data_IF_887431363307
#
_entry.id   IF_887431363307
#
_cell.length_a   1.000
_cell.length_b   1.000
_cell.length_c   1.000
_cell.angle_alpha   90.00
_cell.angle_beta   90.00
_cell.angle_gamma   90.00
#
_symmetry.space_group_name_H-M   'P 1'
#
loop_
_entity.id
_entity.type
_entity.pdbx_description
1 polymer ?
#
# COMPACT_ATOMS: atom_id res chain seq x y z
N UNK A 1 30.29 24.58 -11.56
CA UNK A 1 30.86 23.01 -10.71
C UNK A 1 29.10 22.75 -10.32
N UNK A 2 28.41 22.14 -10.63
CA UNK A 2 27.44 21.73 -10.31
C UNK A 2 27.59 21.10 -8.74
N UNK A 3 27.18 21.77 -7.85
CA UNK A 3 26.70 21.04 -6.28
C UNK A 3 26.34 19.38 -6.37
N UNK A 4 26.57 18.58 -6.72
CA UNK A 4 26.51 17.04 -7.02
C UNK A 4 26.04 17.29 -5.40
N UNK A 5 24.10 17.06 -5.09
CA UNK A 5 23.66 17.39 -3.93
C UNK A 5 23.85 15.56 -3.43
N UNK A 6 24.42 15.23 -2.86
CA UNK A 6 24.89 14.06 -2.23
C UNK A 6 23.22 13.46 -1.42
N UNK A 7 22.77 12.47 -2.47
CA UNK A 7 21.76 11.41 -3.03
C UNK A 7 21.51 11.44 -0.89
N UNK A 8 20.76 11.00 -0.80
CA UNK A 8 20.12 10.27 0.74
C UNK A 8 20.35 8.92 0.72
N UNK A 9 20.78 8.61 1.93
CA UNK A 9 20.81 6.98 1.92
C UNK A 9 20.53 6.30 3.27
N UNK A 10 19.90 5.71 3.51
CA UNK A 10 19.37 4.51 4.45
C UNK A 10 20.60 4.23 5.17
N UNK A 11 20.50 4.05 6.40
CA UNK A 11 21.77 3.58 7.58
C UNK A 11 22.10 2.28 6.95
N UNK A 12 21.70 1.26 6.66
CA UNK A 12 21.84 -0.08 6.30
C UNK A 12 20.50 -0.92 6.16
N UNK A 13 20.93 -2.33 5.61
CA UNK A 13 19.97 -3.20 5.47
C UNK A 13 18.41 -3.17 6.27
N UNK A 14 18.47 -2.80 7.55
CA UNK A 14 17.25 -3.07 8.20
C UNK A 14 17.05 -1.50 8.33
N UNK A 15 17.21 -0.27 7.75
CA UNK A 15 16.92 0.90 7.33
C UNK A 15 15.94 0.52 5.95
N UNK A 16 16.51 0.10 5.42
CA UNK A 16 16.19 -0.01 4.15
C UNK A 16 14.82 -1.03 4.24
N UNK A 17 14.95 -2.36 4.82
CA UNK A 17 13.92 -3.03 4.88
C UNK A 17 12.62 -2.57 5.64
N UNK A 18 13.00 -2.02 6.66
CA UNK A 18 12.03 -1.64 7.37
C UNK A 18 10.96 -0.53 6.89
N UNK A 19 11.73 0.64 6.00
CA UNK A 19 11.51 1.20 5.30
C UNK A 19 10.33 0.82 4.32
N UNK A 20 10.89 0.10 3.24
CA UNK A 20 10.10 -0.62 2.29
C UNK A 20 9.17 -1.67 2.88
N UNK A 21 8.91 -2.01 4.03
CA UNK A 21 7.93 -3.03 4.14
C UNK A 21 6.81 -1.86 5.13
N UNK A 22 7.19 -1.20 5.42
CA UNK A 22 6.51 0.05 6.23
C UNK A 22 5.82 0.63 5.04
N UNK A 23 6.06 0.78 3.59
CA UNK A 23 6.05 0.74 2.83
C UNK A 23 4.36 0.32 1.96
N UNK A 24 5.11 -0.89 2.05
CA UNK A 24 4.15 -1.86 1.94
C UNK A 24 2.70 -2.55 2.45
N UNK A 25 3.19 -2.62 3.72
CA UNK A 25 2.61 -2.65 4.91
C UNK A 25 1.10 -1.52 5.74
N UNK A 26 0.08 -1.51 4.42
CA UNK A 26 -0.67 -0.15 4.81
C UNK A 26 -2.09 -0.62 5.02
N UNK A 27 -2.68 0.35 4.62
CA UNK A 27 -4.49 0.23 4.66
C UNK A 27 -4.86 -0.72 3.71
N UNK A 28 -4.37 -1.11 2.93
CA UNK A 28 -4.89 -2.42 1.80
C UNK A 28 -4.53 -3.62 2.11
N UNK A 29 -3.74 -4.08 3.57
CA UNK A 29 -3.52 -4.74 3.78
C UNK A 29 -4.24 -5.39 5.28
N UNK A 30 -5.26 -4.19 5.48
CA UNK A 30 -5.94 -4.59 6.81
C UNK A 30 -7.52 -4.82 6.78
N UNK A 31 -7.91 -3.91 5.38
CA UNK A 31 -9.16 -3.99 4.96
C UNK A 31 -9.26 -4.56 3.89
N UNK A 32 -8.74 -4.51 2.45
CA UNK A 32 -8.74 -5.19 1.25
C UNK A 32 -8.72 -6.68 1.13
N UNK A 33 -7.54 -6.71 2.05
CA UNK A 33 -7.15 -8.02 1.89
C UNK A 33 -7.88 -9.13 2.49
N UNK A 34 -8.35 -8.67 3.98
CA UNK A 34 -9.29 -9.77 4.71
C UNK A 34 -10.48 -9.60 3.91
N UNK A 35 -11.18 -9.10 3.33
CA UNK A 35 -12.14 -8.52 2.51
C UNK A 35 -12.28 -9.71 1.51
N UNK A 36 -11.38 -9.18 0.32
CA UNK A 36 -11.03 -9.95 -0.68
C UNK A 36 -10.69 -11.64 -0.57
N UNK A 37 -9.75 -11.82 0.71
CA UNK A 37 -10.00 -13.51 1.13
C UNK A 37 -11.27 -14.00 1.30
N UNK A 38 -12.17 -13.31 1.89
CA UNK A 38 -13.45 -13.58 2.69
C UNK A 38 -14.11 -13.90 1.75
N UNK A 39 -14.55 -13.19 0.18
CA UNK A 39 -14.81 -12.98 -0.82
C UNK A 39 -14.68 -14.10 -1.84
N UNK A 40 -13.71 -14.48 -2.11
CA UNK A 40 -12.91 -14.78 -3.17
C UNK A 40 -12.01 -16.38 -2.65
N UNK A 41 -12.90 -16.82 -1.55
CA UNK A 41 -12.66 -18.37 -1.38
C UNK A 41 -11.53 -18.65 0.01
N UNK A 42 -11.71 -17.89 0.66
CA UNK A 42 -10.52 -17.91 2.30
C UNK A 42 -9.34 -18.38 2.08
N UNK A 43 -8.98 -19.60 2.35
CA UNK A 43 -7.61 -20.37 2.14
C UNK A 43 -7.15 -20.39 1.08
N UNK A 44 -8.00 -20.62 0.00
CA UNK A 44 -7.27 -20.83 -1.73
C UNK A 44 -7.21 -19.69 -2.07
N UNK A 45 -7.63 -18.37 -1.65
CA UNK A 45 -7.06 -17.07 -2.01
C UNK A 45 -5.82 -16.80 -1.07
N UNK A 46 -5.68 -16.86 -0.04
CA UNK A 46 -3.91 -16.80 0.61
C UNK A 46 -3.27 -17.58 -0.31
N UNK A 47 -3.45 -18.89 -0.89
CA UNK A 47 -2.52 -19.55 -1.62
C UNK A 47 -1.97 -19.10 -2.77
N UNK A 48 -3.12 -18.68 -3.09
CA UNK A 48 -3.00 -17.95 -4.61
C UNK A 48 -2.37 -16.60 -4.43
N UNK A 49 -2.42 -16.21 -3.43
CA UNK A 49 -1.74 -14.58 -2.88
C UNK A 49 -0.01 -15.21 -2.54
N UNK A 50 -0.04 -16.04 -1.81
CA UNK A 50 1.42 -16.32 -1.39
C UNK A 50 2.11 -16.87 -2.84
N UNK A 51 1.79 -17.61 -3.38
CA UNK A 51 2.63 -17.70 -4.65
C UNK A 51 2.40 -16.97 -5.60
N UNK A 52 1.56 -15.17 -5.77
CA UNK A 52 2.06 -14.18 -6.32
C UNK A 52 2.83 -13.58 -5.72
N UNK A 53 2.89 -13.39 -4.51
CA UNK A 53 4.15 -12.93 -3.40
C UNK A 53 5.29 -13.24 -3.86
N UNK A 54 5.72 -14.49 -3.72
CA UNK A 54 7.07 -15.50 -4.09
C UNK A 54 7.76 -15.06 -5.47
N UNK A 55 6.63 -14.79 -6.48
CA UNK A 55 6.52 -14.97 -7.84
C UNK A 55 6.86 -13.71 -8.47
N UNK A 56 5.61 -12.67 -8.60
CA UNK A 56 5.49 -11.50 -9.21
C UNK A 56 6.18 -10.44 -8.28
N UNK A 57 5.08 -10.82 -7.06
CA UNK A 57 5.30 -9.43 -5.69
C UNK A 57 7.28 -9.64 -5.92
N UNK A 58 8.08 -10.79 -5.71
CA UNK A 58 9.29 -10.84 -5.58
C UNK A 58 9.93 -9.60 -6.82
N UNK A 59 9.56 -10.67 -8.25
CA UNK A 59 10.34 -10.01 -9.26
C UNK A 59 9.62 -8.68 -9.62
N UNK A 60 9.15 -7.99 -9.30
CA UNK A 60 8.93 -6.91 -9.81
C UNK A 60 9.65 -5.52 -8.54
N UNK A 61 9.67 -5.73 -7.11
CA UNK A 61 10.52 -5.55 -6.01
C UNK A 61 12.04 -5.11 -6.51
N UNK A 62 12.59 -6.87 -6.73
CA UNK A 62 13.66 -6.82 -7.22
C UNK A 62 14.04 -5.38 -8.79
N UNK A 63 12.98 -5.85 -9.38
CA UNK A 63 13.05 -4.86 -10.64
C UNK A 63 12.90 -3.45 -10.40
N UNK A 64 12.58 -2.87 -9.61
CA UNK A 64 12.48 -1.66 -9.05
C UNK A 64 13.31 -0.98 -7.99
N UNK A 65 13.85 -1.87 -7.20
CA UNK A 65 14.54 -1.75 -6.13
C UNK A 65 16.16 -1.87 -7.16
N UNK A 66 16.46 -2.48 -7.87
CA UNK A 66 17.57 -2.38 -8.52
C UNK A 66 17.67 -1.59 -9.59
N UNK A 67 16.93 -0.95 -10.38
CA UNK A 67 16.79 0.11 -11.47
C UNK A 67 16.94 1.24 -10.16
N UNK A 68 16.34 1.59 -8.92
CA UNK A 68 16.88 2.88 -8.28
C UNK A 68 18.38 2.68 -7.75
N UNK A 69 18.84 1.51 -7.34
CA UNK A 69 20.07 1.61 -6.96
C UNK A 69 21.41 1.69 -7.92
N UNK A 70 20.73 1.44 -8.98
CA UNK A 70 21.86 1.12 -10.16
C UNK A 70 21.70 2.87 -10.79
N UNK A 71 20.65 3.65 -10.68
CA UNK A 71 20.86 5.22 -11.00
C UNK A 71 21.48 6.07 -9.90
N UNK A 72 20.53 5.62 -8.49
CA UNK A 72 20.47 7.23 -7.62
C UNK A 72 19.38 7.94 -8.15
N UNK A 73 18.81 7.93 -8.88
CA UNK A 73 17.61 8.81 -9.24
C UNK A 73 16.40 8.10 -8.66
N UNK A 74 15.09 9.16 -8.39
CA UNK A 74 14.12 9.61 -8.81
C UNK A 74 13.33 8.37 -9.69
N UNK A 75 12.28 7.88 -10.58
CA UNK A 75 11.65 7.41 -11.15
C UNK A 75 11.79 7.69 -12.59
N UNK A 76 11.72 9.18 -12.64
CA UNK A 76 11.79 9.85 -14.11
C UNK A 76 13.02 9.90 -14.47
N UNK A 77 13.92 10.27 -13.32
CA UNK A 77 15.60 10.07 -14.07
C UNK A 77 16.00 8.19 -13.99
N UNK A 78 15.37 7.86 -12.91
CA UNK A 78 15.87 6.29 -12.84
C UNK A 78 15.78 5.68 -14.88
N UNK A 79 14.32 5.91 -14.99
CA UNK A 79 13.76 5.20 -16.54
C UNK A 79 14.76 6.12 -17.74
N UNK A 80 15.17 7.72 -17.08
CA UNK A 80 15.76 8.34 -18.44
C UNK A 80 17.50 8.35 -18.47
N UNK A 81 17.88 7.56 -17.44
CA UNK A 81 19.61 6.93 -17.47
C UNK A 81 19.76 6.33 -18.54
N UNK A 82 18.33 5.48 -19.19
CA UNK A 82 18.94 4.50 -20.17
C UNK A 82 18.40 4.73 -21.81
N UNK A 83 17.95 5.82 -21.63
CA UNK A 83 17.43 5.83 -23.27
C UNK A 83 17.52 7.46 -23.13
N UNK A 84 17.79 7.96 -24.54
CA UNK A 84 17.54 9.80 -24.98
C UNK A 84 16.69 9.38 -25.74
N UNK A 85 15.57 8.41 -25.95
CA UNK A 85 14.54 8.38 -26.55
C UNK A 85 12.85 8.73 -25.65
N UNK A 86 12.08 9.45 -26.13
CA UNK A 86 11.70 9.90 -24.78
C UNK A 86 10.14 9.58 -24.76
N UNK A 87 10.02 8.21 -25.10
CA UNK A 87 8.99 7.04 -24.84
C UNK A 87 9.25 6.86 -23.37
N UNK A 88 10.42 6.50 -23.34
CA UNK A 88 11.03 5.98 -21.78
C UNK A 88 10.90 6.67 -20.67
N UNK A 89 11.11 7.75 -20.95
CA UNK A 89 10.62 9.21 -19.90
C UNK A 89 9.45 9.13 -18.79
N UNK A 90 8.39 8.93 -20.12
CA UNK A 90 6.50 8.86 -19.89
C UNK A 90 6.43 7.49 -18.77
N UNK A 91 7.56 6.65 -19.12
CA UNK A 91 6.76 5.30 -17.92
C UNK A 91 7.38 5.58 -16.26
N UNK A 92 8.76 6.59 -16.61
CA UNK A 92 9.16 7.36 -15.76
C UNK A 92 8.34 8.35 -14.93
N UNK A 93 7.53 9.26 -15.52
CA UNK A 93 6.60 9.96 -15.35
C UNK A 93 5.26 9.27 -14.60
N UNK A 94 4.42 8.44 -14.89
CA UNK A 94 3.37 7.72 -14.69
C UNK A 94 3.75 7.21 -13.27
N UNK A 95 4.92 6.29 -13.02
CA UNK A 95 6.07 5.89 -12.13
C UNK A 95 5.25 6.85 -10.71
N UNK A 96 6.00 8.51 -11.17
CA UNK A 96 6.42 9.30 -10.36
C UNK A 96 4.97 10.34 -9.99
N UNK A 97 3.57 10.29 -11.04
CA UNK A 97 2.57 11.05 -10.64
C UNK A 97 1.84 10.35 -9.61
N UNK A 98 1.70 9.07 -9.72
CA UNK A 98 1.15 8.08 -8.44
C UNK A 98 0.80 8.29 -7.73
N UNK A 99 2.23 8.27 -6.87
CA UNK A 99 2.13 8.59 -5.42
C UNK A 99 1.72 10.21 -5.08
N UNK A 100 1.90 11.05 -5.95
CA UNK A 100 1.31 12.43 -5.98
C UNK A 100 0.04 12.29 -5.70
N UNK A 101 -0.65 11.67 -6.54
CA UNK A 101 -2.24 11.15 -6.89
C UNK A 101 -2.41 10.78 -5.53
N UNK A 102 -2.20 9.76 -5.17
CA UNK A 102 -2.54 8.57 -3.82
C UNK A 102 -2.60 9.22 -2.79
N UNK A 103 -1.48 10.23 -2.45
CA UNK A 103 -1.05 10.53 -1.03
C UNK A 103 -2.43 11.64 -0.52
N UNK A 104 -2.43 12.38 -1.39
CA UNK A 104 -3.97 13.07 -1.31
C UNK A 104 -5.26 12.70 -0.31
N UNK A 105 -5.65 11.54 -0.97
CA UNK A 105 -6.78 10.92 -0.85
C UNK A 105 -6.75 9.87 0.05
N UNK A 106 -5.22 9.41 -0.01
CA UNK A 106 -4.98 8.30 1.16
C UNK A 106 -4.48 9.13 2.35
N UNK A 107 -4.48 10.13 2.70
CA UNK A 107 -4.10 11.08 3.51
C UNK A 107 -5.72 11.64 4.49
N UNK A 108 -7.28 11.59 3.59
CA UNK A 108 -8.13 11.55 3.63
C UNK A 108 -8.91 10.64 4.77
N UNK A 109 -8.14 8.96 4.25
CA UNK A 109 -8.49 8.02 5.50
C UNK A 109 -7.80 7.87 6.23
N UNK A 110 -6.42 8.45 6.19
CA UNK A 110 -5.95 8.06 7.47
C UNK A 110 -6.11 9.70 8.42
N UNK A 111 -6.92 10.50 7.93
CA UNK A 111 -7.93 11.58 9.04
C UNK A 111 -8.85 10.59 9.50
N UNK A 112 -9.94 10.05 8.65
CA UNK A 112 -10.74 8.87 9.38
C UNK A 112 -10.29 8.24 10.64
N UNK A 113 -9.25 7.25 10.01
CA UNK A 113 -8.59 6.57 11.19
C UNK A 113 -8.08 7.28 12.38
N UNK A 114 -7.52 8.83 12.44
CA UNK A 114 -7.64 9.59 13.69
C UNK A 114 -8.67 10.11 14.20
N UNK A 115 -9.56 10.53 13.76
CA UNK A 115 -11.15 10.62 14.37
C UNK A 115 -11.52 8.92 14.94
N UNK A 116 -11.15 7.86 14.37
CA UNK A 116 -12.03 6.69 15.00
C UNK A 116 -11.44 6.60 16.19
N UNK A 117 -9.62 6.77 16.52
CA UNK A 117 -8.71 6.45 17.62
C UNK A 117 -9.35 7.21 18.39
N UNK A 118 -9.42 8.56 18.13
CA UNK A 118 -9.60 9.90 18.97
C UNK A 118 -11.19 9.48 20.08
N UNK A 119 -12.12 8.73 19.18
CA UNK A 119 -13.65 8.74 20.24
C UNK A 119 -13.39 7.13 20.91
N UNK A 120 -12.56 6.30 20.40
CA UNK A 120 -11.79 5.05 21.33
C UNK A 120 -11.41 5.53 22.43
N UNK A 121 -10.24 6.36 22.25
CA UNK A 121 -9.78 6.86 23.50
C UNK A 121 -10.28 8.25 24.69
N UNK A 122 -11.47 8.29 23.92
CA UNK A 122 -12.47 9.47 24.75
C UNK A 122 -13.32 8.92 25.32
N UNK A 123 -13.57 7.28 25.26
CA UNK A 123 -14.77 6.41 26.03
C UNK A 123 -16.19 6.42 24.65
N UNK A 124 -16.20 6.55 23.85
CA UNK A 124 -17.43 7.16 23.38
C UNK A 124 -17.25 5.99 21.46
N UNK A 125 -16.60 4.91 21.97
CA UNK A 125 -16.73 3.94 20.98
C UNK A 125 -17.85 3.19 20.75
N UNK A 126 -18.34 3.41 21.46
CA UNK A 126 -20.10 2.59 21.51
C UNK A 126 -21.27 3.43 20.50
N UNK A 127 -20.53 4.90 20.14
CA UNK A 127 -21.31 5.51 19.14
C UNK A 127 -20.35 5.27 17.82
N UNK A 128 -19.52 4.86 17.30
CA UNK A 128 -19.04 4.16 16.19
C UNK A 128 -19.48 2.68 15.91
N UNK A 129 -20.27 2.34 16.42
CA UNK A 129 -20.95 1.21 15.89
C UNK A 129 -22.31 1.69 15.46
N UNK A 130 -22.95 2.94 16.10
CA UNK A 130 -24.10 3.31 15.35
C UNK A 130 -24.36 3.43 13.76
N UNK A 131 -25.46 2.86 13.25
CA UNK A 131 -25.54 3.23 11.81
C UNK A 131 -25.71 4.59 11.75
N UNK A 132 -25.23 5.04 10.77
CA UNK A 132 -24.80 6.27 9.82
C UNK A 132 -24.08 6.99 10.74
N UNK A 133 -23.51 6.53 11.40
CA UNK A 133 -21.92 7.28 12.36
C UNK A 133 -20.91 7.88 11.25
N UNK A 134 -20.39 6.83 10.53
CA UNK A 134 -19.50 7.45 9.46
C UNK A 134 -19.77 7.86 7.98
N UNK A 135 -21.25 7.90 7.95
CA UNK A 135 -21.69 8.77 6.54
C UNK A 135 -21.79 10.46 6.88
N UNK A 136 -22.53 10.60 8.69
CA UNK A 136 -22.47 11.75 9.09
C UNK A 136 -21.41 12.31 9.08
N UNK A 137 -20.13 11.34 9.61
CA UNK A 137 -18.75 11.97 9.86
C UNK A 137 -18.30 12.27 8.74
N UNK A 138 -18.25 11.83 7.10
CA UNK A 138 -17.38 11.96 6.40
C UNK A 138 -18.12 12.81 5.44
N UNK A 139 -19.68 13.28 5.70
CA UNK A 139 -20.36 14.26 5.16
C UNK A 139 -20.56 15.94 5.82
N UNK A 140 -19.94 15.44 7.08
CA UNK A 140 -19.69 16.74 8.03
C UNK A 140 -18.85 18.16 7.32
N UNK A 141 -17.80 17.14 6.54
CA UNK A 141 -16.86 18.98 5.69
C UNK A 141 -16.14 19.00 6.69
N UNK A 142 -16.60 19.94 7.63
CA UNK A 142 -15.16 20.71 8.58
C UNK A 142 -14.59 19.44 9.63
N UNK A 143 -15.15 18.59 10.02
CA UNK A 143 -14.69 17.63 11.14
C UNK A 143 -13.58 16.26 9.97
N UNK A 144 -14.57 16.10 8.84
CA UNK A 144 -13.20 15.54 8.35
C UNK A 144 -12.20 15.89 7.64
N UNK A 145 -12.38 17.09 7.15
CA UNK A 145 -11.45 18.18 6.44
C UNK A 145 -10.28 18.15 7.81
N UNK A 146 -10.70 18.69 9.23
CA UNK A 146 -9.98 18.65 9.93
C UNK A 146 -9.51 17.68 10.33
N UNK A 147 -9.61 16.35 10.46
CA UNK A 147 -8.63 15.07 10.68
C UNK A 147 -7.61 14.77 9.61
N UNK A 148 -8.22 15.02 8.01
CA UNK A 148 -7.16 15.14 7.04
C UNK A 148 -5.98 15.75 7.08
N UNK A 149 -6.36 17.62 7.52
CA UNK A 149 -5.18 18.36 8.08
C UNK A 149 -4.00 17.62 8.72
N UNK A 150 -4.95 17.67 10.14
CA UNK A 150 -3.92 16.60 11.16
C UNK A 150 -2.90 15.53 10.84
N UNK A 151 -3.66 14.74 10.14
CA UNK A 151 -2.64 13.29 9.14
C UNK A 151 -2.05 13.67 8.41
N UNK A 152 -2.24 14.49 7.26
CA UNK A 152 -1.32 15.53 6.62
C UNK A 152 -0.26 16.34 6.80
N UNK A 153 -0.61 17.25 8.18
CA UNK A 153 0.81 17.46 8.59
C UNK A 153 1.69 16.78 9.28
N UNK A 154 0.68 15.75 10.23
CA UNK A 154 2.08 14.59 10.76
C UNK A 154 2.99 13.82 9.92
N UNK A 155 2.19 13.47 8.45
CA UNK A 155 3.05 12.98 7.58
C UNK A 155 4.74 14.28 6.75
N UNK A 156 3.63 15.17 6.44
CA UNK A 156 4.56 16.14 6.24
C UNK A 156 5.79 16.47 7.11
N UNK A 157 5.58 16.23 8.50
CA UNK A 157 6.65 16.81 9.28
C UNK A 157 7.91 15.68 9.43
N UNK A 158 7.29 14.34 9.31
CA UNK A 158 8.21 13.31 9.09
C UNK A 158 9.02 13.38 7.93
N UNK A 159 8.49 13.57 6.86
CA UNK A 159 9.38 13.96 5.47
C UNK A 159 9.95 15.55 5.61
N UNK A 160 9.89 16.27 6.48
CA UNK A 160 10.50 17.29 5.95
C UNK A 160 11.69 17.07 7.21
N UNK A 161 11.72 16.00 7.93
CA UNK A 161 12.71 16.00 8.81
C UNK A 161 14.15 14.62 8.20
N UNK A 162 13.80 14.29 6.86
CA UNK A 162 14.66 13.47 5.92
C UNK A 162 14.37 12.31 5.68
N UNK A 163 14.99 11.61 5.10
CA UNK A 163 15.05 10.18 5.18
C UNK A 163 15.40 9.16 6.39
N UNK A 164 16.68 9.78 6.71
CA UNK A 164 17.12 8.86 7.56
C UNK A 164 16.83 9.05 8.76
N UNK A 165 16.09 10.68 9.21
CA UNK A 165 16.17 11.07 10.62
C UNK A 165 14.51 11.10 10.72
N UNK A 166 13.85 11.49 9.82
CA UNK A 166 12.59 11.24 9.89
C UNK A 166 11.49 9.67 9.30
N UNK A 167 11.80 9.72 8.24
CA UNK A 167 11.00 8.30 6.87
C UNK A 167 11.48 7.21 7.65
N UNK A 168 13.26 6.27 7.66
CA UNK A 168 13.91 5.32 8.37
C UNK A 168 13.59 5.24 9.51
N UNK A 169 13.37 6.26 10.77
CA UNK A 169 13.63 6.25 11.81
C UNK A 169 12.40 6.13 13.10
N UNK A 170 11.28 6.54 11.69
CA UNK A 170 9.67 6.39 12.42
C UNK A 170 9.48 4.82 12.01
N UNK A 171 9.73 4.67 10.42
CA UNK A 171 9.43 2.88 10.17
C UNK A 171 10.42 1.93 11.09
N UNK A 172 11.68 2.44 11.95
CA UNK A 172 11.90 1.55 12.74
C UNK A 172 11.81 1.43 13.97
N UNK A 173 10.75 2.45 14.39
CA UNK A 173 9.79 2.35 15.62
C UNK A 173 8.61 1.46 15.68
N UNK A 174 7.76 1.74 13.93
CA UNK A 174 6.34 1.55 14.07
C UNK A 174 5.82 0.80 13.82
N UNK A 175 6.90 -0.26 12.77
CA UNK A 175 6.91 -1.06 11.90
C UNK A 175 6.72 -2.73 12.84
N UNK A 176 7.88 -2.93 13.99
CA UNK A 176 7.69 -3.89 15.35
C UNK A 176 6.75 -3.72 16.32
N UNK A 177 6.01 -2.28 16.39
CA UNK A 177 4.79 -2.25 17.47
C UNK A 177 3.78 -2.75 16.92
N UNK A 178 3.84 -2.22 15.41
CA UNK A 178 2.33 -2.85 14.47
C UNK A 178 2.45 -4.40 14.36
N UNK A 179 4.12 -4.75 14.15
CA UNK A 179 3.66 -6.32 14.23
C UNK A 179 3.27 -6.94 15.47
N UNK A 180 3.63 -6.36 16.68
CA UNK A 180 3.31 -6.95 17.84
C UNK A 180 2.26 -6.43 18.47
N UNK A 181 1.20 -5.42 17.81
CA UNK A 181 -0.15 -4.97 17.97
C UNK A 181 -1.11 -6.25 17.14
N UNK A 182 -0.53 -6.51 16.20
CA UNK A 182 -1.47 -7.39 14.80
C UNK A 182 -1.23 -8.91 15.87
N UNK A 183 -0.34 -9.28 15.97
CA UNK A 183 0.01 -10.75 16.76
C UNK A 183 -1.11 -10.63 17.98
N UNK A 184 -1.16 -9.59 18.52
CA UNK A 184 -2.10 -9.03 20.10
C UNK A 184 -3.62 -9.36 19.27
N UNK A 185 -3.47 -9.20 18.58
CA UNK A 185 -5.16 -8.69 17.97
C UNK A 185 -5.92 -9.74 17.76
N UNK A 186 -4.72 -10.68 16.63
CA UNK A 186 -5.26 -11.23 15.69
C UNK A 186 -5.53 -12.97 17.04
N UNK A 187 -4.65 -12.75 18.06
CA UNK A 187 -4.51 -13.58 19.29
C UNK A 187 -6.27 -13.71 20.02
N UNK A 188 -6.86 -12.45 20.12
CA UNK A 188 -8.10 -12.19 20.90
C UNK A 188 -8.51 -12.68 19.92
N UNK A 189 -9.05 -12.51 18.56
CA UNK A 189 -9.54 -12.34 17.47
C UNK A 189 -9.69 -14.01 17.70
N UNK A 190 -9.02 -14.82 17.85
CA UNK A 190 -9.11 -16.58 17.34
C UNK A 190 -9.55 -16.71 18.75
N UNK A 191 -9.77 -16.65 19.61
CA UNK A 191 -9.95 -17.06 20.58
C UNK A 191 -11.71 -16.49 21.47
N UNK A 192 -12.12 -16.14 20.42
CA UNK A 192 -13.65 -15.70 20.65
C UNK A 192 -14.23 -16.63 20.16
N UNK A 193 -15.50 -16.91 21.18
CA UNK A 193 -16.99 -18.06 20.39
C UNK A 193 -17.19 -17.89 19.13
N UNK A 194 -17.01 -19.34 18.44
CA UNK A 194 -17.43 -19.26 16.93
C UNK A 194 -16.30 -19.20 15.64
N UNK A 195 -15.16 -18.36 16.75
CA UNK A 195 -13.63 -17.82 16.03
C UNK A 195 -13.55 -18.81 14.65
N UNK A 196 -13.36 -20.07 15.34
CA UNK A 196 -12.76 -21.12 14.71
C UNK A 196 -13.04 -21.31 13.14
N UNK A 197 -14.18 -21.48 12.98
CA UNK A 197 -14.81 -21.42 11.84
C UNK A 197 -14.04 -20.55 10.67
N UNK A 198 -14.00 -19.41 11.03
CA UNK A 198 -13.59 -18.30 10.63
C UNK A 198 -11.92 -18.51 10.16
N UNK A 199 -10.93 -18.84 11.25
CA UNK A 199 -9.97 -19.63 10.96
C UNK A 199 -9.81 -20.56 10.19
N UNK A 200 -10.58 -21.59 10.22
CA UNK A 200 -10.72 -22.91 9.57
C UNK A 200 -11.09 -22.12 7.92
N UNK A 201 -11.56 -21.54 7.51
CA UNK A 201 -12.31 -20.93 6.36
C UNK A 201 -10.62 -20.25 5.82
N UNK A 202 -9.80 -19.27 6.69
CA UNK A 202 -9.36 -18.50 5.86
C UNK A 202 -7.92 -19.18 5.87
N UNK A 203 -7.66 -20.58 6.70
CA UNK A 203 -6.43 -20.90 6.90
C UNK A 203 -6.38 -22.13 5.82
N UNK A 204 -7.61 -22.75 5.63
CA UNK A 204 -7.17 -23.71 5.22
C UNK A 204 -8.04 -23.90 3.68
N UNK A 205 -6.97 -24.14 2.40
CA UNK A 205 -7.62 -24.30 1.40
C UNK A 205 -8.35 -25.24 0.89
N UNK A 206 -9.69 -24.40 0.25
CA UNK A 206 -10.57 -25.39 -0.12
C UNK A 206 -10.69 -25.21 -2.20
N UNK A 207 -10.27 -25.69 -2.44
CA UNK A 207 -10.51 -26.31 -4.05
C UNK A 207 -11.98 -25.58 -4.60
N UNK A 208 -13.11 -26.29 -3.94
CA UNK A 208 -14.51 -26.30 -4.24
C UNK A 208 -14.61 -24.32 -4.27
N UNK A 209 -14.27 -24.05 -3.34
CA UNK A 209 -14.07 -22.17 -3.47
C UNK A 209 -13.21 -21.16 -4.31
N UNK A 210 -12.53 -22.18 -4.86
CA UNK A 210 -11.90 -21.87 -6.69
C UNK A 210 -12.30 -21.11 -7.43
N UNK A 211 -12.07 -19.69 -7.88
CA UNK A 211 -12.71 -19.15 -9.19
C UNK A 211 -11.61 -18.24 -10.05
N UNK A 212 -11.62 -18.41 -10.90
CA UNK A 212 -10.58 -17.63 -12.05
C UNK A 212 -10.51 -16.10 -10.96
N UNK A 213 -11.83 -15.25 -10.56
CA UNK A 213 -12.05 -14.32 -10.05
C UNK A 213 -10.82 -14.33 -8.62
N UNK A 214 -10.71 -15.53 -7.79
CA UNK A 214 -9.61 -15.37 -6.98
C UNK A 214 -8.47 -15.08 -7.52
N UNK A 215 -8.26 -15.71 -8.66
CA UNK A 215 -6.73 -15.26 -9.06
C UNK A 215 -6.73 -13.91 -9.74
N UNK A 216 -7.47 -13.55 -10.51
CA UNK A 216 -7.58 -11.92 -10.91
C UNK A 216 -7.75 -10.65 -9.42
N UNK A 217 -7.99 -11.07 -8.49
CA UNK A 217 -8.77 -10.23 -7.18
C UNK A 217 -7.11 -10.50 -6.26
N UNK A 218 -6.48 -11.52 -6.08
CA UNK A 218 -5.20 -11.70 -5.61
C UNK A 218 -3.99 -10.95 -6.22
N UNK A 219 -3.83 -11.25 -7.81
CA UNK A 219 -3.21 -10.45 -8.50
C UNK A 219 -3.31 -9.03 -8.03
N UNK A 220 -4.52 -8.20 -7.71
CA UNK A 220 -4.82 -6.70 -7.85
C UNK A 220 -4.46 -6.14 -6.06
N UNK A 221 -4.51 -7.36 -5.64
CA UNK A 221 -4.08 -7.16 -4.48
C UNK A 221 -2.77 -7.27 -4.05
N UNK A 222 -1.71 -8.16 -4.70
CA UNK A 222 -0.48 -8.34 -4.21
C UNK A 222 0.06 -6.87 -5.08
N UNK A 223 -0.26 -6.15 -5.97
CA UNK A 223 -0.10 -5.20 -6.53
C UNK A 223 -0.03 -4.02 -6.25
N UNK A 224 -1.30 -3.73 -5.52
CA UNK A 224 -1.43 -2.91 -4.32
C UNK A 224 -0.90 -3.06 -3.12
N UNK A 225 -0.64 -4.39 -2.50
CA UNK A 225 -0.36 -4.07 -1.22
C UNK A 225 1.85 -4.25 -1.16
N UNK A 226 2.25 -4.55 -2.37
CA UNK A 226 3.66 -4.60 -2.35
C UNK A 226 4.00 -3.26 -2.73
N UNK A 227 3.25 -2.18 -3.12
CA UNK A 227 3.37 -1.12 -3.52
C UNK A 227 4.43 -1.08 -5.06
N UNK A 228 4.08 -1.79 -5.74
CA UNK A 228 4.61 -1.99 -7.36
C UNK A 228 3.90 -0.92 -8.16
N UNK A 229 5.07 -0.75 -9.08
CA UNK A 229 4.60 0.39 -9.60
C UNK A 229 4.45 1.74 -9.13
N UNK A 230 4.29 1.88 -7.84
CA UNK A 230 4.11 3.42 -7.41
C UNK A 230 5.05 4.22 -7.00
N UNK A 231 6.36 3.98 -7.93
CA UNK A 231 7.69 4.73 -8.01
C UNK A 231 8.69 4.53 -6.13
N UNK A 232 7.89 4.04 -5.62
CA UNK A 232 8.24 4.30 -4.41
C UNK A 232 9.61 3.17 -3.80
N UNK A 233 9.27 1.88 -4.54
CA UNK A 233 10.59 1.12 -4.70
C UNK A 233 11.85 1.63 -5.67
N UNK A 234 11.64 1.77 -6.56
CA UNK A 234 12.52 2.92 -7.29
C UNK A 234 13.19 3.96 -6.50
N UNK A 235 12.66 4.83 -5.71
CA UNK A 235 13.13 5.75 -4.59
C UNK A 235 13.89 5.10 -3.40
N UNK A 236 13.21 4.02 -2.94
CA UNK A 236 14.03 3.72 -1.87
C UNK A 236 15.33 3.04 -2.57
N UNK A 237 15.06 2.40 -2.87
CA UNK A 237 16.53 1.46 -3.82
C UNK A 237 17.09 2.68 -4.19
N UNK A 238 17.09 3.79 -5.51
CA UNK A 238 18.38 5.10 -5.08
C UNK A 238 18.84 5.60 -3.68
N UNK A 239 18.38 5.20 -2.59
CA UNK A 239 18.69 5.18 -1.64
C UNK A 239 19.48 3.93 -0.71
N UNK A 240 19.64 2.85 -1.05
CA UNK A 240 20.09 1.31 -0.59
C UNK A 240 21.82 1.93 -0.99
N UNK A 241 21.92 1.37 -0.21
CA UNK A 241 23.68 1.04 -0.50
C UNK A 241 24.22 -0.22 -1.44
N UNK A 242 25.23 0.24 -1.51
CA UNK A 242 25.59 -1.13 -2.41
C UNK A 242 26.28 -2.16 -2.10
N UNK A 243 26.44 -2.78 -0.75
CA UNK A 243 26.67 -3.41 -0.03
C UNK A 243 25.62 -4.31 0.64
N UNK A 244 23.94 -3.92 0.60
CA UNK A 244 23.11 -4.15 0.99
C UNK A 244 22.35 -5.15 0.08
N UNK A 245 22.66 -6.29 0.41
CA UNK A 245 21.89 -7.52 -0.67
C UNK A 245 20.31 -7.05 -0.86
N UNK A 246 20.00 -7.20 -2.31
CA UNK A 246 18.59 -6.35 -3.30
C UNK A 246 18.03 -7.89 -2.78
N UNK A 247 18.37 -8.78 -3.34
CA UNK A 247 17.15 -9.88 -2.63
C UNK A 247 17.23 -10.44 -1.48
N UNK A 248 18.50 -10.44 -0.31
CA UNK A 248 17.41 -10.71 1.05
C UNK A 248 16.96 -9.70 1.30
N UNK A 249 17.07 -8.35 0.50
CA UNK A 249 15.96 -7.37 1.52
C UNK A 249 14.85 -7.27 0.87
N UNK A 250 14.69 -7.69 -0.35
CA UNK A 250 13.00 -8.01 -0.85
C UNK A 250 12.11 -8.89 -0.33
N UNK A 251 13.24 -10.47 0.34
CA UNK A 251 12.08 -11.40 0.63
C UNK A 251 11.92 -11.04 2.28
N UNK A 252 12.59 -10.30 3.07
CA UNK A 252 12.63 -9.45 3.90
C UNK A 252 10.85 -8.62 4.04
N UNK A 253 10.95 -7.98 2.47
CA UNK A 253 9.79 -7.01 2.33
C UNK A 253 8.21 -8.16 2.16
N UNK A 254 8.85 -9.14 1.52
CA UNK A 254 7.63 -9.97 0.43
C UNK A 254 7.33 -10.70 2.34
N UNK A 255 8.19 -11.24 2.79
CA UNK A 255 7.73 -11.63 4.74
C UNK A 255 6.95 -10.85 4.78
N UNK A 256 7.61 -10.22 5.37
CA UNK A 256 6.44 -8.83 6.29
C UNK A 256 5.41 -8.23 5.49
N UNK A 257 5.04 -8.37 4.35
CA UNK A 257 3.94 -7.84 3.83
C UNK A 257 2.74 -8.98 3.95
N UNK A 258 3.29 -10.27 3.57
CA UNK A 258 2.37 -11.27 3.77
C UNK A 258 2.29 -11.71 5.16
N UNK A 259 2.87 -11.95 6.42
CA UNK A 259 2.88 -12.29 7.49
C UNK A 259 1.17 -11.43 8.16
N UNK A 260 1.64 -9.66 7.65
CA UNK A 260 1.01 -8.64 8.03
C UNK A 260 -0.70 -9.23 7.64
N UNK A 261 -0.66 -9.09 6.26
CA UNK A 261 -1.80 -9.78 5.55
C UNK A 261 -2.26 -10.65 6.14
N UNK A 262 -1.75 -11.93 6.29
CA UNK A 262 -2.47 -12.49 7.13
C UNK A 262 -2.58 -12.55 8.80
N UNK A 263 -2.11 -11.60 9.21
CA UNK A 263 -2.53 -11.31 10.34
C UNK A 263 -3.74 -10.54 10.94
N UNK A 264 -4.08 -9.70 9.77
CA UNK A 264 -5.00 -9.21 9.42
C UNK A 264 -6.28 -9.70 8.86
N UNK A 265 -5.87 -10.69 8.29
CA UNK A 265 -7.01 -11.78 7.99
C UNK A 265 -7.59 -12.59 9.08
N UNK A 266 -6.53 -12.87 10.00
CA UNK A 266 -6.85 -13.80 11.57
C UNK A 266 -7.14 -12.59 12.28
N UNK A 267 -6.97 -11.16 12.21
CA UNK A 267 -7.52 -10.44 13.23
C UNK A 267 -8.98 -10.49 12.68
N UNK A 268 -9.46 -10.21 11.17
CA UNK A 268 -11.07 -9.76 10.88
C UNK A 268 -11.82 -10.45 10.79
N UNK A 269 -11.51 -12.04 9.65
CA UNK A 269 -12.36 -12.91 9.19
C UNK A 269 -12.97 -13.79 10.45
N UNK A 270 -12.21 -14.06 11.55
CA UNK A 270 -12.25 -14.97 12.40
C UNK A 270 -13.40 -13.93 13.72
N UNK A 271 -13.27 -12.65 13.94
CA UNK A 271 -13.69 -12.10 14.28
C UNK A 271 -15.22 -11.26 14.16
N UNK A 272 -15.38 -11.49 12.63
CA UNK A 272 -16.67 -11.67 11.74
C UNK A 272 -17.47 -12.51 11.81
N UNK A 273 -16.42 -14.05 11.56
CA UNK A 273 -17.31 -14.91 12.03
C UNK A 273 -18.10 -15.15 13.10
N UNK A 274 -17.06 -14.57 14.05
CA UNK A 274 -17.99 -14.82 15.48
C UNK A 274 -19.26 -14.21 15.62
N UNK A 275 -18.95 -12.99 15.21
CA UNK A 275 -19.89 -11.57 15.23
C UNK A 275 -21.54 -12.11 14.42
N UNK A 276 -21.18 -12.86 12.74
CA UNK A 276 -22.09 -13.31 12.07
C UNK A 276 -22.54 -14.55 11.97
N UNK A 277 -22.17 -15.23 12.49
CA UNK A 277 -22.66 -16.42 12.54
C UNK A 277 -22.00 -17.80 11.90
N UNK A 278 -21.06 -16.73 11.17
CA UNK A 278 -20.09 -17.44 9.69
C UNK A 278 -20.47 -17.47 8.80
N UNK A 279 -21.47 -16.04 8.63
CA UNK A 279 -21.59 -15.59 7.22
C UNK A 279 -20.22 -14.71 7.03
N UNK A 280 -19.55 -15.25 5.49
CA UNK A 280 -18.56 -14.13 5.24
C UNK A 280 -19.63 -12.83 4.14
N UNK A 281 -20.21 -13.00 3.99
CA UNK A 281 -21.04 -11.93 2.88
C UNK A 281 -21.30 -10.50 3.66
N UNK A 282 -20.84 -10.35 5.69
CA UNK A 282 -21.19 -9.81 6.04
C UNK A 282 -19.77 -8.93 6.16
N UNK A 283 -18.60 -9.28 5.71
CA UNK A 283 -17.52 -8.70 5.51
C UNK A 283 -17.81 -7.20 4.40
N UNK A 284 -17.82 -6.29 4.58
CA UNK A 284 -18.44 -5.39 3.21
C UNK A 284 -16.67 -4.79 2.66
N UNK A 285 -17.15 -4.41 1.42
CA UNK A 285 -16.20 -4.05 0.87
C UNK A 285 -15.72 -2.39 1.33
N UNK A 286 -14.26 -2.40 0.99
CA UNK A 286 -13.29 -1.11 1.15
C UNK A 286 -13.18 -0.60 2.62
N UNK A 287 -13.56 0.69 2.96
CA UNK A 287 -13.88 1.70 4.60
C UNK A 287 -14.96 1.31 4.94
N UNK A 288 -15.91 0.65 4.16
CA UNK A 288 -17.00 0.47 5.35
C UNK A 288 -16.67 -1.02 6.25
N UNK A 289 -15.94 -1.80 5.94
CA UNK A 289 -15.30 -2.77 6.57
C UNK A 289 -14.83 -2.42 7.93
N UNK A 290 -13.82 -1.61 7.80
CA UNK A 290 -13.12 -0.86 8.78
C UNK A 290 -13.97 0.34 9.53
N UNK A 291 -15.05 0.64 9.14
CA UNK A 291 -15.19 1.95 9.89
C UNK A 291 -16.89 2.10 9.95
N UNK A 292 -17.25 1.17 9.65
CA UNK A 292 -18.47 0.19 10.07
C UNK A 292 -18.61 -0.97 10.52
N UNK A 293 -18.17 -1.87 9.40
CA UNK A 293 -18.56 -3.47 10.62
C UNK A 293 -17.58 -3.88 11.94
N UNK A 294 -16.48 -3.27 11.96
CA UNK A 294 -15.23 -3.12 12.61
C UNK A 294 -15.84 -3.08 14.07
N UNK A 295 -16.32 -1.86 13.91
CA UNK A 295 -17.00 -1.01 14.94
C UNK A 295 -17.75 -2.17 15.98
N UNK A 296 -19.00 -1.98 14.95
CA UNK A 296 -20.00 -3.49 15.32
C UNK A 296 -19.55 -4.60 16.21
N UNK A 297 -18.24 -5.35 15.60
CA UNK A 297 -17.75 -6.25 15.94
C UNK A 297 -17.00 -6.31 17.28
N UNK A 298 -16.23 -4.91 17.28
CA UNK A 298 -15.50 -4.95 18.89
C UNK A 298 -16.69 -4.44 19.97
N UNK A 299 -18.00 -3.34 19.52
CA UNK A 299 -19.48 -3.44 20.18
C UNK A 299 -19.28 -4.79 21.51
N UNK A 300 -19.45 -5.96 20.32
CA UNK A 300 -19.95 -7.24 20.68
C UNK A 300 -19.22 -7.88 21.59
N UNK A 301 -17.78 -6.99 21.82
CA UNK A 301 -16.46 -8.09 22.39
C UNK A 301 -16.62 -7.42 24.27
N UNK A 302 -16.13 -8.34 25.56
CA UNK A 302 -16.09 -7.97 26.29
C UNK A 302 -15.19 -6.77 26.46
N UNK A 303 -13.79 -6.94 25.85
CA UNK A 303 -12.98 -5.87 26.05
C UNK A 303 -12.55 -5.22 24.31
N UNK A 304 -14.18 -4.67 24.03
CA UNK A 304 -14.20 -4.07 22.84
C UNK A 304 -13.34 -2.71 22.06
N UNK A 305 -13.48 -2.02 23.52
CA UNK A 305 -12.38 -0.95 23.44
C UNK A 305 -11.68 -0.59 23.45
N UNK A 306 -10.78 -1.50 24.21
CA UNK A 306 -9.49 -1.60 24.49
C UNK A 306 -8.56 -2.30 23.02
N UNK A 307 -9.78 -3.31 22.59
CA UNK A 307 -9.32 -3.98 21.17
C UNK A 307 -9.08 -2.75 20.07
N UNK A 308 -10.40 -2.07 20.31
CA UNK A 308 -11.01 -0.75 19.27
C UNK A 308 -9.37 0.16 19.13
N UNK A 309 -8.92 0.33 20.55
CA UNK A 309 -8.25 1.29 20.62
C UNK A 309 -6.79 0.31 19.88
N UNK A 310 -6.27 -0.68 20.24
CA UNK A 310 -5.05 -1.29 19.99
C UNK A 310 -5.14 -1.14 18.32
N UNK A 311 -6.57 -1.52 17.78
CA UNK A 311 -6.70 -1.63 16.40
C UNK A 311 -6.32 -0.63 15.86
N UNK A 312 -7.28 0.61 15.96
CA UNK A 312 -6.51 2.06 15.30
C UNK A 312 -5.27 2.55 15.77
N UNK A 313 -4.61 2.33 16.63
CA UNK A 313 -3.06 2.83 16.64
C UNK A 313 -2.45 1.96 15.53
N UNK A 314 -3.01 0.33 15.36
CA UNK A 314 -1.85 -0.50 14.22
C UNK A 314 -2.64 -0.09 12.87
N UNK A 315 -3.71 0.89 12.82
CA UNK A 315 -3.92 1.17 11.23
C UNK A 315 -4.00 2.09 11.37
N UNK A 316 -3.14 3.35 12.49
CA UNK A 316 -2.63 4.63 11.94
C UNK A 316 -1.22 4.31 11.80
N UNK A 317 -0.09 3.61 12.69
CA UNK A 317 0.84 3.25 12.10
C UNK A 317 0.96 2.60 10.32
N UNK A 318 0.17 1.80 10.35
CA UNK A 318 0.24 1.15 8.82
C UNK A 318 -0.01 2.45 7.63
N UNK A 319 -1.15 3.57 7.80
CA UNK A 319 -1.39 4.70 7.21
C UNK A 319 -0.42 5.46 7.51
N UNK A 320 0.27 5.45 8.42
CA UNK A 320 1.38 6.67 8.71
C UNK A 320 2.68 6.38 7.71
N UNK A 321 2.89 5.14 7.92
CA UNK A 321 4.37 4.50 7.44
C UNK A 321 4.23 4.45 5.70
N UNK A 322 2.80 4.25 5.12
CA UNK A 322 2.67 4.19 4.25
C UNK A 322 2.49 5.42 3.34
N UNK A 323 2.44 6.59 4.02
CA UNK A 323 2.00 8.10 3.68
C UNK A 323 3.24 8.62 3.51
N UNK A 324 4.47 8.45 4.37
CA UNK A 324 5.39 9.36 4.31
C UNK A 324 6.80 8.23 3.13
N UNK A 325 6.60 6.82 2.91
CA UNK A 325 6.84 6.64 1.67
C UNK A 325 5.84 7.19 0.03
N UNK A 326 4.94 6.96 0.30
CA UNK A 326 4.19 8.02 -0.93
C UNK A 326 4.79 9.17 -1.01
N UNK A 327 4.81 9.78 0.07
CA UNK A 327 5.38 11.98 0.50
C UNK A 327 6.80 11.21 -0.28
N UNK A 328 7.15 10.64 0.50
CA UNK A 328 8.84 10.76 0.36
C UNK A 328 9.59 10.64 -1.55
N UNK A 329 8.48 9.50 -2.14
CA UNK A 329 9.03 8.91 -3.41
C UNK A 329 7.94 10.57 -4.28
N UNK A 330 7.49 11.28 -4.25
CA UNK A 330 6.56 11.73 -4.89
C UNK A 330 7.79 13.62 -4.56
N UNK A 331 8.73 14.03 -3.48
CA UNK A 331 9.19 14.49 -2.87
C UNK A 331 10.52 14.59 -4.07
N UNK A 332 11.32 13.17 -3.67
CA UNK A 332 12.56 12.88 -4.58
C UNK A 332 12.43 13.32 -5.74
N UNK A 333 10.97 13.26 -6.48
CA UNK A 333 10.78 13.26 -7.98
C UNK A 333 11.23 14.94 -8.30
N UNK A 334 10.47 15.88 -7.19
CA UNK A 334 11.10 17.44 -7.57
C UNK A 334 12.12 17.99 -7.16
N UNK A 335 13.05 16.52 -6.19
CA UNK A 335 14.07 16.93 -6.09
C UNK A 335 15.06 17.07 -7.08
N UNK A 336 15.07 15.67 -8.08
CA UNK A 336 15.62 15.12 -9.18
C UNK A 336 15.37 15.82 -10.41
N UNK A 337 14.30 15.86 -10.73
CA UNK A 337 13.89 16.92 -12.47
C UNK A 337 13.97 18.35 -11.97
N UNK A 338 13.70 18.93 -10.93
CA UNK A 338 13.56 20.38 -10.96
C UNK A 338 14.58 20.68 -10.25
N UNK A 339 15.40 19.85 -9.55
CA UNK A 339 16.82 20.92 -8.96
C UNK A 339 16.21 21.57 -7.18
N UNK A 340 15.25 20.97 -7.06
CA UNK A 340 14.39 21.88 -5.76
C UNK A 340 15.78 21.39 -4.40
N UNK A 341 15.56 22.33 -3.59
CA UNK A 341 15.61 22.00 -2.46
C UNK A 341 14.61 21.02 -1.65
N UNK A 342 14.86 20.14 -0.54
CA UNK A 342 14.16 19.17 0.12
C UNK A 342 12.97 20.04 0.68
N UNK A 343 13.05 20.94 1.35
CA UNK A 343 12.27 21.87 1.86
C UNK A 343 11.08 22.54 1.03
N UNK A 344 11.44 23.20 -0.02
CA UNK A 344 10.99 23.52 -1.28
C UNK A 344 9.51 22.47 -1.87
N UNK A 345 10.56 21.68 -2.37
CA UNK A 345 9.80 19.87 -2.99
C UNK A 345 8.64 19.51 -1.82
N UNK A 346 9.20 19.48 -0.82
CA UNK A 346 7.96 18.92 0.77
C UNK A 346 7.03 19.78 0.89
N UNK A 347 7.20 21.40 0.60
CA UNK A 347 6.14 22.35 0.56
C UNK A 347 5.06 22.37 -0.58
N UNK A 348 5.95 21.82 -1.77
CA UNK A 348 5.12 21.82 -2.49
C UNK A 348 3.98 20.70 -3.04
N UNK A 349 4.79 19.36 -2.45
CA UNK A 349 3.79 18.48 -2.53
C UNK A 349 2.75 18.31 -1.33
N UNK A 350 3.28 19.04 -0.06
CA UNK A 350 1.77 19.34 0.89
C UNK A 350 1.22 20.24 0.00
N UNK A 351 1.39 21.70 -0.41
CA UNK A 351 0.13 22.33 -0.95
C UNK A 351 -0.47 21.34 -1.87
N UNK A 352 -0.12 20.62 -2.64
CA UNK A 352 -0.57 19.17 -3.58
C UNK A 352 -1.69 18.52 -2.59
N UNK A 353 -1.00 18.41 -1.90
CA UNK A 353 -1.77 16.95 -0.56
C UNK A 353 -3.17 17.29 -0.34
N UNK A 354 -3.05 19.10 -0.15
CA UNK A 354 -3.93 19.89 1.06
C UNK A 354 -5.11 20.12 -0.54
N UNK A 355 -4.37 20.66 -1.40
CA UNK A 355 -6.06 20.94 -2.29
C UNK A 355 -6.49 19.86 -3.10
N UNK A 356 -5.62 18.97 -3.37
CA UNK A 356 -6.41 17.37 -3.76
C UNK A 356 -7.37 16.56 -2.53
N UNK A 357 -6.46 16.86 -1.53
CA UNK A 357 -6.81 15.87 -0.41
C UNK A 357 -8.41 16.74 -0.23
N UNK A 358 -8.47 17.84 -0.09
CA UNK A 358 -9.67 18.82 0.48
C UNK A 358 -10.45 18.77 -0.56
N UNK A 359 -10.81 18.32 -2.11
CA UNK A 359 -11.02 17.55 -3.00
C UNK A 359 -11.99 16.78 -2.65
N UNK A 360 -11.00 15.21 -2.07
CA UNK A 360 -11.89 13.92 -1.82
C UNK A 360 -12.15 13.96 -0.27
N UNK A 361 -11.89 14.82 0.43
CA UNK A 361 -12.48 14.81 1.95
C UNK A 361 -13.53 15.58 1.91
N UNK A 362 -13.88 16.81 1.30
CA UNK A 362 -15.33 17.28 0.86
C UNK A 362 -16.02 16.75 0.03
N UNK A 363 -15.53 15.48 -0.90
CA UNK A 363 -16.40 15.11 -1.36
C UNK A 363 -17.20 14.24 -1.09
N UNK A 364 -17.35 13.96 -0.11
CA UNK A 364 -18.67 13.14 0.38
C UNK A 364 -19.59 13.95 1.06
N UNK A 365 -19.68 15.27 1.39
CA UNK A 365 -20.43 16.60 2.02
C UNK A 365 -20.56 17.61 0.94
N UNK A 366 -19.88 18.71 1.39
CA UNK A 366 -20.34 19.98 0.72
C UNK A 366 -20.21 19.77 -1.07
N UNK A 367 -18.70 18.90 -1.28
CA UNK A 367 -18.90 18.79 -3.01
C UNK A 367 -19.64 17.29 -3.35
N UNK A 368 -20.47 17.01 -3.00
CA UNK A 368 -20.83 15.51 -2.97
C UNK A 368 -22.40 15.64 -4.39
N UNK A 369 -22.65 16.65 -4.90
CA UNK A 369 -23.16 16.97 -6.04
C UNK A 369 -22.06 16.96 -7.51
N UNK A 370 -20.60 17.10 -7.11
CA UNK A 370 -19.41 16.97 -8.04
C UNK A 370 -18.49 15.52 -8.07
N UNK A 371 -19.28 14.94 -9.22
CA UNK A 371 -18.57 14.03 -9.15
C UNK A 371 -17.57 14.28 -10.76
N UNK A 372 -16.79 12.82 -10.96
CA UNK A 372 -15.88 13.18 -12.08
C UNK A 372 -16.09 11.08 -12.50
N UNK A 373 -16.40 11.20 -14.08
CA UNK A 373 -17.26 9.80 -14.52
C UNK A 373 -18.14 9.30 -13.41
N UNK A 374 -18.93 9.82 -12.47
CA UNK A 374 -19.76 9.33 -11.84
C UNK A 374 -19.30 8.50 -10.37
N UNK A 375 -18.17 8.87 -10.34
CA UNK A 375 -17.60 8.91 -9.07
C UNK A 375 -17.11 10.42 -8.37
N UNK A 376 -16.81 9.85 -6.73
CA UNK A 376 -16.46 10.71 -5.69
C UNK A 376 -15.24 11.43 -6.22
N UNK A 377 -14.41 12.02 -5.79
CA UNK A 377 -12.84 12.79 -6.19
C UNK A 377 -11.84 11.13 -5.34
N UNK A 378 -12.12 10.94 -4.44
CA UNK A 378 -11.67 9.83 -3.69
C UNK A 378 -11.71 8.51 -4.33
N UNK A 379 -12.39 8.29 -5.11
CA UNK A 379 -12.70 6.89 -5.35
C UNK A 379 -12.56 7.16 -6.84
N UNK A 380 -12.71 8.48 -7.51
CA UNK A 380 -11.90 8.44 -8.94
C UNK A 380 -10.33 8.48 -8.72
N UNK A 381 -9.73 9.14 -7.92
CA UNK A 381 -8.30 9.33 -7.74
C UNK A 381 -7.62 7.48 -7.34
N UNK A 382 -8.45 6.96 -6.61
CA UNK A 382 -8.30 5.67 -6.43
C UNK A 382 -8.31 4.92 -7.73
N UNK A 383 -9.46 5.25 -8.49
CA UNK A 383 -9.73 4.20 -9.65
C UNK A 383 -8.14 4.62 -10.63
N UNK A 384 -7.91 5.93 -10.74
CA UNK A 384 -7.20 6.31 -11.61
C UNK A 384 -5.91 5.87 -11.56
N UNK A 385 -5.32 5.95 -10.17
CA UNK A 385 -4.31 5.23 -9.76
C UNK A 385 -4.02 4.00 -9.80
N UNK A 386 -4.57 3.35 -9.15
CA UNK A 386 -5.09 1.75 -8.99
C UNK A 386 -5.34 0.91 -10.21
N UNK A 387 -6.45 1.52 -11.00
CA UNK A 387 -6.78 0.25 -11.90
C UNK A 387 -6.19 0.56 -13.37
N UNK A 388 -5.83 2.24 -12.97
CA UNK A 388 -5.10 2.38 -14.63
C UNK A 388 -3.88 2.71 -14.22
N UNK A 389 -3.00 3.72 -13.71
CA UNK A 389 -2.13 4.17 -14.17
C UNK A 389 -0.92 2.89 -13.54
N UNK A 390 -1.56 2.50 -12.12
CA UNK A 390 0.20 1.14 -11.93
C UNK A 390 0.40 0.00 -13.00
N UNK A 391 -0.76 -0.52 -13.21
CA UNK A 391 -0.78 -1.31 -14.60
C UNK A 391 -0.09 -1.07 -15.32
N UNK A 392 0.03 0.36 -16.23
CA UNK A 392 0.48 0.70 -17.22
C UNK A 392 1.66 1.04 -16.49
N UNK A 393 2.45 1.42 -15.56
CA UNK A 393 3.66 1.73 -14.90
C UNK A 393 4.82 0.25 -14.79
N UNK A 394 3.51 -0.66 -14.69
CA UNK A 394 4.34 -1.80 -14.72
C UNK A 394 4.88 -2.50 -15.34
N UNK A 395 3.90 -2.39 -16.77
CA UNK A 395 4.27 -2.77 -17.97
C UNK A 395 5.28 -1.66 -18.44
N UNK A 396 5.65 -0.57 -18.69
CA UNK A 396 6.81 0.12 -18.88
C UNK A 396 7.97 -0.10 -18.10
N UNK A 397 7.45 -0.95 -16.39
CA UNK A 397 8.94 -0.92 -16.24
C UNK A 397 9.61 -2.36 -16.71
N UNK A 398 8.45 -3.51 -16.95
CA UNK A 398 8.55 -4.83 -17.31
C UNK A 398 9.42 -4.32 -18.63
N UNK A 399 9.11 -3.61 -19.65
CA UNK A 399 9.00 -3.58 -21.21
C UNK A 399 11.54 -2.65 -20.81
N UNK A 400 11.23 -1.42 -20.07
CA UNK A 400 12.10 -1.01 -19.52
C UNK A 400 13.55 -2.21 -19.75
N UNK A 401 13.12 -2.85 -18.67
CA UNK A 401 13.75 -4.15 -17.97
C UNK A 401 14.24 -4.79 -19.08
N UNK A 402 13.13 -5.30 -19.59
CA UNK A 402 13.57 -6.87 -20.63
C UNK A 402 14.10 -5.64 -21.97
N UNK A 403 13.57 -4.96 -22.51
CA UNK A 403 13.95 -4.61 -24.21
C UNK A 403 15.12 -3.77 -24.25
N UNK A 404 15.40 -2.43 -22.78
CA UNK A 404 16.32 -1.24 -22.86
C UNK A 404 17.40 -1.23 -21.79
N UNK A 405 17.64 -2.30 -21.16
CA UNK A 405 19.08 -2.73 -19.97
C UNK A 405 18.77 -3.90 -20.68
N UNK A 406 18.50 -4.48 -20.38
CA UNK A 406 18.83 -6.05 -20.60
C UNK A 406 18.60 -6.86 -18.63
N UNK A 407 18.64 -7.67 -18.94
CA UNK A 407 17.84 -8.48 -17.79
C UNK A 407 19.42 -8.72 -16.98
N UNK A 408 20.16 -9.00 -17.82
CA UNK A 408 21.58 -9.40 -17.44
C UNK A 408 22.22 -8.08 -16.62
N UNK A 409 21.79 -6.86 -17.10
CA UNK A 409 22.07 -5.87 -15.96
C UNK A 409 21.70 -6.09 -14.78
N UNK A 410 20.63 -6.09 -14.76
CA UNK A 410 19.80 -6.76 -13.29
C UNK A 410 20.23 -7.57 -12.36
N UNK A 411 20.76 -8.31 -13.07
CA UNK A 411 21.56 -9.67 -12.51
C UNK A 411 23.01 -9.16 -11.76
N UNK A 412 23.42 -8.70 -12.46
CA UNK A 412 24.63 -7.56 -12.46
C UNK A 412 24.87 -6.72 -11.26
N UNK A 413 23.79 -6.22 -11.32
CA UNK A 413 23.57 -5.35 -9.70
C UNK A 413 22.79 -6.04 -8.89
N UNK A 414 22.45 -7.08 -8.83
CA UNK A 414 21.75 -8.00 -7.46
C UNK A 414 23.09 -8.30 -7.58
N UNK A 415 23.32 -9.16 -8.05
CA UNK A 415 25.63 -10.22 -7.44
C UNK A 415 26.04 -9.06 -7.35
N UNK A 416 26.20 -7.94 -7.11
CA UNK A 416 26.95 -7.22 -7.09
C UNK A 416 27.82 -7.18 -5.71
N UNK A 417 29.43 -7.07 -5.31
CA UNK A 417 29.92 -7.15 -4.12
C UNK A 417 30.05 -8.91 -3.83
N UNK A 418 29.35 -9.84 -4.29
CA UNK A 418 29.27 -11.62 -4.23
C UNK A 418 28.23 -11.82 -3.72
N UNK A 419 26.93 -10.98 -4.08
CA UNK A 419 26.08 -10.83 -3.11
C UNK A 419 24.97 -12.32 -4.24
N UNK A 420 24.30 -13.09 -3.50
CA UNK A 420 23.66 -14.53 -4.10
C UNK A 420 21.94 -13.95 -4.67
N UNK A 421 21.58 -14.75 -5.98
CA UNK A 421 20.62 -14.43 -6.80
C UNK A 421 20.07 -15.47 -7.00
N UNK A 422 19.16 -16.23 -5.98
CA UNK A 422 19.22 -17.55 -5.50
C UNK A 422 18.04 -17.96 -6.67
N UNK A 423 16.79 -16.33 -6.74
CA UNK A 423 15.79 -17.12 -7.34
C UNK A 423 15.71 -16.05 -9.10
N UNK A 424 17.08 -16.20 -9.42
CA UNK A 424 17.30 -15.72 -10.78
C UNK A 424 16.10 -15.95 -11.38
N UNK A 425 16.25 -17.81 -11.83
CA UNK A 425 15.80 -18.27 -12.76
C UNK A 425 13.65 -17.47 -12.49
N UNK A 426 13.61 -17.54 -11.84
CA UNK A 426 12.13 -17.10 -11.13
C UNK A 426 12.18 -15.69 -11.79
N UNK A 427 12.84 -14.97 -11.69
CA UNK A 427 13.33 -13.38 -12.00
C UNK A 427 12.87 -13.18 -13.64
N UNK A 428 13.47 -14.28 -14.07
CA UNK A 428 13.94 -14.09 -15.62
C UNK A 428 12.79 -14.47 -16.33
N UNK A 429 12.33 -15.88 -15.46
CA UNK A 429 10.74 -15.93 -16.35
C UNK A 429 9.70 -14.53 -16.13
N UNK A 430 9.60 -14.51 -14.90
CA UNK A 430 8.83 -13.80 -14.57
C UNK A 430 8.53 -12.45 -15.39
N UNK A 431 9.63 -11.61 -15.48
CA UNK A 431 9.47 -10.12 -15.80
C UNK A 431 9.60 -10.29 -17.42
N UNK A 432 10.17 -11.45 -17.83
CA UNK A 432 10.29 -11.53 -19.47
C UNK A 432 8.73 -11.89 -20.33
N UNK A 433 7.87 -12.76 -19.19
CA UNK A 433 6.52 -12.97 -19.82
C UNK A 433 4.97 -12.66 -19.15
N UNK A 434 5.25 -12.93 -17.80
CA UNK A 434 3.83 -13.43 -16.94
C UNK A 434 3.91 -11.78 -16.07
N UNK A 435 4.78 -11.21 -15.36
CA UNK A 435 4.85 -9.88 -15.34
C UNK A 435 4.08 -9.28 -16.21
N UNK A 436 4.27 -8.28 -17.17
CA UNK A 436 3.66 -7.48 -18.21
C UNK A 436 2.26 -8.38 -18.46
N UNK A 437 2.21 -9.79 -18.89
CA UNK A 437 0.95 -10.21 -18.64
C UNK A 437 -0.37 -10.09 -17.58
N UNK A 438 0.28 -10.64 -16.35
CA UNK A 438 -0.52 -10.01 -15.16
C UNK A 438 -0.77 -8.91 -15.22
N UNK A 439 -0.22 -7.51 -15.09
CA UNK A 439 -0.02 -5.86 -14.86
C UNK A 439 -1.59 -5.82 -16.41
N UNK A 440 -1.31 -6.18 -17.73
CA UNK A 440 -2.34 -6.33 -18.44
C UNK A 440 -3.49 -6.39 -18.18
N UNK A 441 -3.67 -7.77 -17.48
CA UNK A 441 -4.88 -8.59 -17.04
C UNK A 441 -5.59 -7.34 -15.90
N UNK A 442 -4.59 -7.11 -15.16
CA UNK A 442 -5.26 -6.76 -13.87
C UNK A 442 -6.05 -4.91 -14.56
N UNK A 443 -4.82 -4.37 -15.70
CA UNK A 443 -5.72 -3.17 -16.05
C UNK A 443 -6.96 -3.66 -16.90
N UNK A 444 -6.78 -4.33 -17.94
CA UNK A 444 -8.34 -4.77 -18.67
C UNK A 444 -9.33 -5.31 -17.16
N UNK A 445 -9.08 -6.03 -16.23
CA UNK A 445 -10.52 -6.52 -15.84
C UNK A 445 -10.60 -5.15 -14.44
N UNK A 446 -10.06 -4.42 -14.27
CA UNK A 446 -10.17 -3.43 -13.69
C UNK A 446 -10.94 -2.29 -14.46
N UNK A 447 -10.61 -1.76 -15.38
CA UNK A 447 -11.51 -0.77 -16.23
C UNK A 447 -13.13 -1.25 -16.96
N UNK A 448 -12.73 -2.87 -16.63
CA UNK A 448 -14.08 -3.79 -17.10
C UNK A 448 -15.04 -3.62 -15.99
N UNK A 449 -14.36 -4.01 -15.17
CA UNK A 449 -15.10 -3.13 -14.15
C UNK A 449 -15.91 -2.11 -13.30
N UNK A 450 -15.03 -0.93 -13.67
CA UNK A 450 -15.17 -0.02 -13.74
C UNK A 450 -16.24 0.49 -14.26
N UNK A 451 -16.74 -0.13 -15.82
CA UNK A 451 -17.67 0.47 -16.75
C UNK A 451 -18.83 -0.91 -16.46
N UNK A 452 -18.80 -1.27 -15.17
CA UNK A 452 -19.92 -2.58 -15.28
C UNK A 452 -20.15 -3.40 -16.20
N UNK A 453 -18.96 -4.19 -16.80
CA UNK A 453 -18.89 -5.16 -17.60
C UNK A 453 -18.92 -6.44 -17.12
N UNK A 454 -17.75 -6.32 -15.40
CA UNK A 454 -17.88 -7.38 -14.77
C UNK A 454 -18.30 -6.83 -13.34
N UNK A 455 -18.24 -8.03 -12.16
CA UNK A 455 -18.02 -7.10 -11.05
C UNK A 455 -16.76 -7.83 -10.12
N UNK A 456 -16.17 -7.48 -9.54
CA UNK A 456 -14.70 -8.08 -9.00
C UNK A 456 -15.57 -7.58 -7.12
#
# INVERSE_FOLDING_TARGET
MEQQHKRSAFSGKIGFVLSAAGASVGLGNIWRFPYLAAKYGGGIFLLVYIVLAVTFGYTMIVAETALGRMTHKSPVGAFGAFGKKGGLRFGGWINAVIPILIVPYYSVIGGWVIRYLSEYISGHGSELSQDGYFSNFISSGLSAEVCFLIFTAFTLAIVFAGVRNGVERVSKVMMPVLVVLSVVIAGYSVTRPGALAGVKYFLVPNVANFSWMTVVTAMGQMFYSLSIAMGILVTFGSYMKKDVSIEGSTENVEIFDTLIAMMAGLMIIPAVFSFSGGDPDTLQAGPALMFITIPKVFESMELGSLVGVLFFVLVLFAAVTSSIALTESAVSTFEDELGWSRKKAAAVIGIIMVLLGSLSALGYGPLSGVTVIGMQFLDFFDFLTNSVMMPIAAIATCLLVTSVIGVEKIEEEVTQNGQPFRRKKVFNFMIRTLCPVFAAIILVSSVANALGWISM
#
